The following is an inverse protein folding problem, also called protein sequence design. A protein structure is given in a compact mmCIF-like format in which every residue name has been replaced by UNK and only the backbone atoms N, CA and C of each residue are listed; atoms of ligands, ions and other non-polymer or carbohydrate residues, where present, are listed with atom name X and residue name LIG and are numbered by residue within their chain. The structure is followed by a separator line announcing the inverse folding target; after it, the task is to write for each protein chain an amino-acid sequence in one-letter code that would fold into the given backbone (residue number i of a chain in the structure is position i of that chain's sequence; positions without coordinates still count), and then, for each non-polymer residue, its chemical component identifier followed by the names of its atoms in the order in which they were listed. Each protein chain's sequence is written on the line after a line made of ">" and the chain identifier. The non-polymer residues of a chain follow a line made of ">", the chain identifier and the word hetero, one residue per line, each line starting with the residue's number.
data_IF_656433920335
#
_entry.id   IF_656433920335
#
_cell.length_a   1.000
_cell.length_b   1.000
_cell.length_c   1.000
_cell.angle_alpha   90.00
_cell.angle_beta   90.00
_cell.angle_gamma   90.00
#
_symmetry.space_group_name_H-M   'P 1'
#
loop_
_entity.id
_entity.type
_entity.pdbx_description
1 polymer ?
#
# COMPACT_ATOMS: atom_id res chain seq x y z
N UNK A 1 7.27 10.47 6.36
CA UNK A 1 8.41 10.41 5.05
C UNK A 1 8.99 9.14 5.12
N UNK A 2 8.69 8.14 4.74
CA UNK A 2 9.86 7.24 5.11
C UNK A 2 11.26 7.71 4.67
N UNK A 3 12.05 7.30 6.02
CA UNK A 3 13.72 7.39 5.60
C UNK A 3 14.31 6.70 5.58
N UNK A 4 14.44 5.29 5.71
CA UNK A 4 14.85 4.34 5.08
C UNK A 4 14.11 3.20 4.55
N UNK A 5 14.63 2.37 3.04
CA UNK A 5 13.92 1.28 3.14
C UNK A 5 15.16 0.64 2.30
N UNK A 6 15.43 -0.40 2.74
CA UNK A 6 16.29 -1.30 2.15
C UNK A 6 16.16 -2.96 2.03
N UNK A 7 16.57 -3.57 1.11
CA UNK A 7 15.71 -4.78 0.82
C UNK A 7 16.81 -5.41 0.45
N UNK A 8 17.12 -6.65 1.74
CA UNK A 8 18.58 -7.18 1.80
C UNK A 8 18.19 -8.58 0.95
N UNK A 9 19.39 -9.47 0.28
CA UNK A 9 19.08 -10.56 -0.64
C UNK A 9 18.70 -11.45 0.51
N UNK A 10 18.62 -11.32 1.06
CA UNK A 10 17.94 -12.33 2.48
C UNK A 10 15.97 -11.97 2.40
N UNK A 11 15.44 -11.95 1.33
CA UNK A 11 13.95 -11.23 1.11
C UNK A 11 13.63 -10.11 2.54
N UNK A 12 14.68 -9.96 3.43
CA UNK A 12 14.47 -8.87 4.49
C UNK A 12 14.36 -7.47 3.80
N UNK A 13 13.43 -6.40 4.55
CA UNK A 13 12.98 -5.36 4.19
C UNK A 13 13.39 -4.70 5.67
N UNK A 14 14.18 -3.64 5.83
CA UNK A 14 14.89 -2.53 7.00
C UNK A 14 13.56 -1.66 6.19
N UNK A 15 13.08 -1.32 7.26
CA UNK A 15 12.15 -0.07 7.34
C UNK A 15 12.13 0.84 8.37
N UNK A 16 12.02 2.13 8.01
CA UNK A 16 12.07 3.33 9.21
C UNK A 16 11.19 4.46 8.59
N UNK A 17 10.72 5.19 10.00
CA UNK A 17 10.08 6.15 9.47
C UNK A 17 9.88 7.22 10.87
N UNK A 18 10.01 8.42 10.40
CA UNK A 18 9.41 9.41 11.65
C UNK A 18 8.45 10.08 11.40
N UNK A 19 7.38 9.85 12.64
CA UNK A 19 6.30 10.02 13.27
C UNK A 19 6.47 11.38 13.64
N UNK A 20 5.28 12.08 14.42
CA UNK A 20 5.03 12.99 15.45
C UNK A 20 5.72 13.03 16.50
N UNK A 21 5.96 13.99 17.30
CA UNK A 21 6.85 14.14 18.38
C UNK A 21 7.80 13.73 18.63
N UNK A 22 8.98 13.10 17.61
CA UNK A 22 9.93 12.32 17.79
C UNK A 22 10.18 10.98 17.72
N UNK A 23 8.62 10.34 17.75
CA UNK A 23 8.63 8.87 16.72
C UNK A 23 9.37 8.29 16.06
N UNK A 24 10.47 7.60 16.30
CA UNK A 24 11.19 6.90 15.28
C UNK A 24 11.12 5.39 15.27
N UNK A 25 9.89 5.21 14.32
CA UNK A 25 9.73 3.47 13.70
C UNK A 25 10.52 2.86 13.30
N UNK A 26 10.97 1.69 13.54
CA UNK A 26 11.95 1.03 13.17
C UNK A 26 11.59 -0.29 13.32
N UNK A 27 11.43 -0.84 12.28
CA UNK A 27 10.67 -2.72 11.73
C UNK A 27 11.14 -3.27 10.86
N UNK A 28 12.03 -4.57 11.00
CA UNK A 28 12.54 -5.27 9.89
C UNK A 28 11.42 -6.52 9.64
N UNK A 29 11.12 -6.02 8.42
CA UNK A 29 9.67 -6.93 7.79
C UNK A 29 10.36 -8.27 6.55
N UNK A 30 9.87 -9.56 7.03
CA UNK A 30 10.14 -10.59 6.49
C UNK A 30 8.70 -10.86 5.57
N UNK A 31 9.12 -11.57 4.19
CA UNK A 31 7.95 -11.90 3.05
C UNK A 31 7.83 -13.56 3.59
N UNK A 32 6.74 -13.91 3.97
CA UNK A 32 6.35 -15.20 4.70
C UNK A 32 5.93 -15.76 3.20
N UNK A 33 6.24 -16.64 2.89
CA UNK A 33 6.25 -17.82 1.81
C UNK A 33 4.21 -17.99 1.94
N UNK A 34 3.29 -17.23 1.12
CA UNK A 34 2.16 -17.57 1.20
C UNK A 34 1.87 -19.00 -0.54
N UNK A 35 0.37 -19.49 -0.16
CA UNK A 35 0.16 -20.52 -1.15
C UNK A 35 -0.10 -20.08 -2.57
N UNK A 36 -0.67 -18.72 -2.07
CA UNK A 36 -1.30 -18.11 -3.45
C UNK A 36 -0.26 -17.34 -3.77
N UNK A 37 0.12 -17.34 -5.68
CA UNK A 37 1.02 -16.37 -5.90
C UNK A 37 0.92 -14.88 -6.42
N UNK A 38 -0.48 -14.83 -5.95
CA UNK A 38 -1.48 -13.28 -6.06
C UNK A 38 -1.67 -12.66 -4.68
N UNK A 39 -0.82 -13.22 -3.71
CA UNK A 39 -0.79 -12.93 -2.26
C UNK A 39 0.62 -12.55 -1.66
N UNK A 40 1.24 -11.89 -1.26
CA UNK A 40 2.03 -11.67 -0.54
C UNK A 40 2.02 -11.24 1.07
N UNK A 41 1.96 -12.11 2.31
CA UNK A 41 2.26 -12.28 3.17
C UNK A 41 3.26 -11.40 3.82
N UNK A 42 3.49 -10.50 4.84
CA UNK A 42 4.97 -10.48 5.56
C UNK A 42 4.44 -10.05 7.22
N UNK A 43 5.74 -10.47 7.90
CA UNK A 43 5.45 -10.23 9.30
C UNK A 43 7.16 -9.43 9.85
N UNK A 44 7.08 -8.62 10.71
CA UNK A 44 8.15 -8.30 11.34
C UNK A 44 8.99 -9.30 12.04
N UNK A 45 10.05 -9.20 12.16
CA UNK A 45 10.82 -9.82 12.97
C UNK A 45 11.58 -9.09 13.83
N UNK A 46 11.62 -7.82 13.98
CA UNK A 46 12.46 -7.14 15.06
C UNK A 46 12.19 -5.34 14.84
N UNK A 47 12.72 -4.55 15.66
CA UNK A 47 12.25 -3.37 16.12
C UNK A 47 11.42 -2.97 16.99
N UNK A 48 10.81 -1.72 16.86
CA UNK A 48 10.16 -1.31 18.17
C UNK A 48 8.83 -1.00 17.86
N UNK A 49 8.40 -1.71 16.65
CA UNK A 49 6.86 -1.31 15.87
C UNK A 49 6.76 -3.35 15.12
N UNK A 50 5.90 -3.74 15.93
CA UNK A 50 5.52 -4.88 15.10
C UNK A 50 4.35 -4.70 14.57
N UNK A 51 4.37 -5.27 13.11
CA UNK A 51 3.92 -5.13 11.45
C UNK A 51 3.99 -6.57 11.02
N UNK A 52 2.51 -7.12 10.63
CA UNK A 52 2.03 -8.02 9.90
C UNK A 52 1.01 -7.73 9.14
N UNK A 53 1.10 -8.87 7.87
CA UNK A 53 0.46 -7.83 6.92
C UNK A 53 0.21 -9.03 5.16
N UNK A 54 -1.25 -8.58 4.93
CA UNK A 54 -1.57 -9.08 3.38
C UNK A 54 -1.35 -8.32 2.75
N UNK A 55 -1.04 -8.89 1.15
CA UNK A 55 -1.02 -7.67 0.14
C UNK A 55 -2.10 -8.66 -0.76
N UNK A 56 -3.29 -8.38 -1.32
CA UNK A 56 -3.74 -9.54 -2.46
C UNK A 56 -3.65 -8.47 -3.29
N UNK A 57 -3.75 -9.56 -4.51
CA UNK A 57 -3.27 -8.84 -6.07
C UNK A 57 -4.77 -9.51 -6.82
N UNK A 58 -5.85 -8.65 -6.77
CA UNK A 58 -6.96 -9.40 -7.75
C UNK A 58 -7.02 -8.55 -9.13
N UNK A 59 -7.20 -9.68 -10.13
CA UNK A 59 -7.32 -9.29 -11.40
C UNK A 59 -8.86 -8.15 -11.63
N UNK A 60 -9.45 -7.72 -11.78
CA UNK A 60 -10.61 -6.79 -11.90
C UNK A 60 -11.23 -7.18 -13.48
N UNK A 61 -10.36 -6.42 -14.07
CA UNK A 61 -10.42 -6.02 -15.52
C UNK A 61 -9.19 -6.43 -16.36
N UNK A 62 -9.13 -6.74 -17.70
CA UNK A 62 -7.88 -7.18 -17.89
C UNK A 62 -6.88 -5.65 -18.21
N UNK A 63 -5.53 -5.46 -18.11
CA UNK A 63 -4.95 -4.57 -17.39
C UNK A 63 -5.16 -3.51 -16.21
N UNK A 64 -6.33 -4.30 -15.28
CA UNK A 64 -6.24 -3.40 -14.09
C UNK A 64 -6.45 -4.36 -12.92
N UNK A 65 -5.50 -4.00 -12.32
CA UNK A 65 -5.43 -5.09 -11.02
C UNK A 65 -5.72 -4.10 -9.62
N UNK A 66 -6.69 -4.54 -8.73
CA UNK A 66 -6.44 -4.08 -7.40
C UNK A 66 -5.96 -4.53 -6.51
N UNK A 67 -5.22 -3.46 -5.55
CA UNK A 67 -3.78 -4.19 -4.50
C UNK A 67 -4.91 -3.79 -3.09
N UNK A 68 -5.16 -4.74 -2.38
CA UNK A 68 -5.54 -5.10 -1.39
C UNK A 68 -4.59 -5.29 -0.17
N UNK A 69 -4.18 -4.03 0.63
CA UNK A 69 -3.58 -4.05 1.92
C UNK A 69 -3.93 -3.93 3.24
N UNK A 70 -3.97 -5.18 3.68
CA UNK A 70 -4.19 -5.64 4.98
C UNK A 70 -2.92 -5.49 5.72
N UNK A 71 -2.93 -4.40 6.95
CA UNK A 71 -2.13 -3.99 7.76
C UNK A 71 -2.77 -4.22 9.65
N UNK A 72 -2.00 -4.95 10.19
CA UNK A 72 -2.07 -5.11 11.05
C UNK A 72 -0.71 -4.52 11.98
N UNK A 73 -1.00 -3.41 12.93
CA UNK A 73 0.20 -3.13 13.65
C UNK A 73 0.33 -3.01 15.04
N UNK A 74 1.35 -3.24 15.82
CA UNK A 74 1.57 -2.96 17.21
C UNK A 74 2.64 -2.55 17.98
N UNK A 75 2.06 -1.16 18.39
CA UNK A 75 3.62 -0.60 18.87
C UNK A 75 4.06 -0.96 20.12
N UNK A 76 5.33 -1.21 20.37
CA UNK A 76 5.61 -1.94 21.61
C UNK A 76 5.90 -1.07 23.19
N UNK A 77 5.85 0.56 22.87
CA UNK A 77 6.14 1.87 23.12
C UNK A 77 4.30 2.16 23.52
N UNK A 78 4.10 1.62 25.12
CA UNK A 78 2.68 2.36 25.52
C UNK A 78 2.66 3.79 25.85
N UNK A 79 3.13 4.83 25.55
CA UNK A 79 3.52 5.96 25.79
C UNK A 79 2.97 6.29 24.03
N UNK A 80 3.60 5.59 22.90
CA UNK A 80 3.29 5.82 21.46
C UNK A 80 2.36 5.01 21.10
N UNK A 81 2.02 3.81 21.52
CA UNK A 81 0.57 3.46 21.41
C UNK A 81 -0.96 4.44 21.87
N UNK A 82 -0.48 4.73 22.85
CA UNK A 82 -1.48 5.50 23.38
C UNK A 82 -1.54 6.76 22.30
N UNK A 83 -0.54 7.53 21.85
CA UNK A 83 -0.50 8.69 21.25
C UNK A 83 -0.90 8.15 19.48
N UNK A 84 -0.37 7.28 19.01
CA UNK A 84 -1.20 6.68 18.27
C UNK A 84 -2.62 6.33 18.14
N UNK A 85 -3.18 6.02 19.26
CA UNK A 85 -4.63 5.59 19.75
C UNK A 85 -5.34 7.23 19.47
N UNK A 86 -4.66 8.19 19.79
CA UNK A 86 -5.50 9.31 20.10
C UNK A 86 -5.09 9.92 18.89
N UNK A 87 -4.27 9.90 17.82
CA UNK A 87 -3.74 10.82 16.72
C UNK A 87 -4.08 10.02 15.51
N UNK A 88 -4.27 8.94 15.27
CA UNK A 88 -4.09 7.84 14.20
C UNK A 88 -3.19 8.51 13.13
N UNK A 89 -1.78 8.54 13.86
CA UNK A 89 -0.82 8.70 12.74
C UNK A 89 -0.39 7.61 11.88
N UNK A 90 -0.63 6.67 12.72
CA UNK A 90 0.60 5.55 11.46
C UNK A 90 -0.40 5.05 10.62
N UNK A 91 -1.73 4.70 11.23
CA UNK A 91 -3.08 5.09 9.93
C UNK A 91 -3.45 6.06 8.61
N UNK A 92 -3.02 7.20 9.19
CA UNK A 92 -2.22 8.40 8.29
C UNK A 92 -1.27 8.04 7.82
N UNK A 93 -0.20 7.91 8.12
CA UNK A 93 1.04 7.11 7.00
C UNK A 93 1.13 6.16 6.04
N UNK A 94 -0.18 5.33 6.61
CA UNK A 94 -0.16 3.93 5.48
C UNK A 94 -1.30 4.29 4.49
N UNK A 95 -2.08 5.19 4.94
CA UNK A 95 -3.24 6.01 3.79
C UNK A 95 -2.69 6.88 2.87
N UNK A 96 -1.65 7.68 3.04
CA UNK A 96 -0.69 8.90 2.29
C UNK A 96 0.32 7.18 1.70
N UNK A 97 0.70 6.66 1.56
CA UNK A 97 1.95 5.75 1.11
C UNK A 97 0.99 5.24 0.02
N UNK A 98 -0.55 4.81 0.88
CA UNK A 98 -0.79 3.99 -0.44
C UNK A 98 -1.69 4.71 -1.51
N UNK A 99 -1.96 5.66 -1.15
CA UNK A 99 -2.45 7.17 -2.18
C UNK A 99 -1.19 7.45 -2.81
N UNK A 100 0.10 7.37 -2.43
CA UNK A 100 1.29 7.43 -3.11
C UNK A 100 1.50 6.43 -4.11
N UNK A 101 1.38 5.60 -3.42
CA UNK A 101 1.80 4.32 -4.25
C UNK A 101 0.57 4.42 -5.95
N UNK A 102 -0.69 4.10 -5.42
CA UNK A 102 -1.62 4.35 -6.68
C UNK A 102 -1.86 5.42 -7.56
N UNK A 103 -1.20 6.80 -6.37
CA UNK A 103 -0.68 8.30 -7.70
C UNK A 103 0.79 7.47 -8.93
N UNK A 104 1.76 6.65 -8.31
CA UNK A 104 2.63 6.45 -8.81
C UNK A 104 1.74 5.76 -10.12
N UNK A 105 1.62 4.64 -9.98
CA UNK A 105 0.78 3.45 -10.98
C UNK A 105 -0.38 4.50 -11.82
N UNK A 106 -1.09 5.59 -11.35
CA UNK A 106 -2.01 6.24 -12.34
C UNK A 106 -1.34 7.23 -12.99
N UNK A 107 0.02 7.75 -12.32
CA UNK A 107 0.74 8.49 -13.51
C UNK A 107 1.97 7.79 -14.20
N UNK A 108 1.82 6.44 -14.17
CA UNK A 108 2.52 5.82 -14.87
C UNK A 108 1.10 4.79 -16.34
N UNK A 109 0.03 4.48 -15.49
CA UNK A 109 -0.89 4.15 -16.31
C UNK A 109 -1.02 5.49 -17.10
N UNK A 110 -1.11 5.33 -18.21
CA UNK A 110 -1.02 6.08 -19.59
C UNK A 110 -2.64 6.42 -19.13
N UNK A 111 -3.41 7.61 -19.52
CA UNK A 111 -4.80 8.12 -19.37
C UNK A 111 -5.55 7.12 -19.68
N UNK A 112 -6.39 6.63 -19.25
CA UNK A 112 -7.39 5.59 -19.57
C UNK A 112 -8.48 6.42 -20.25
N UNK A 113 -8.06 6.72 -21.51
CA UNK A 113 -9.06 6.99 -22.50
C UNK A 113 -10.00 6.34 -22.71
N UNK A 114 -11.30 6.83 -21.51
CA UNK A 114 -12.72 6.07 -21.95
C UNK A 114 -12.97 6.67 -23.15
N UNK A 115 -12.74 5.11 -24.18
CA UNK A 115 -13.17 5.19 -25.33
C UNK A 115 -14.98 5.57 -25.16
N UNK A 116 -15.22 7.13 -25.36
CA UNK A 116 -16.57 7.14 -25.23
C UNK A 116 -17.15 6.56 -26.39
N UNK A 117 -18.16 5.56 -25.78
CA UNK A 117 -19.30 4.41 -26.61
C UNK A 117 -19.85 5.33 -27.89
N UNK A 118 -19.05 4.91 -28.86
CA UNK A 118 -19.57 4.87 -30.61
C UNK A 118 -20.95 4.57 -30.65
N UNK A 119 -21.95 5.08 -30.41
CA UNK A 119 -23.26 5.08 -30.85
C UNK A 119 -23.23 5.21 -32.10
N UNK A 120 -23.65 4.20 -32.62
CA UNK A 120 -23.77 4.06 -33.63
C UNK A 120 -25.26 4.90 -34.71
N UNK A 121 -24.86 5.68 -36.08
CA UNK A 121 -25.46 6.31 -37.06
C UNK A 121 -26.95 6.07 -36.89
N UNK A 122 -28.10 7.29 -36.88
CA UNK A 122 -29.21 7.25 -37.57
C UNK A 122 -28.80 8.13 -38.48
N UNK A 123 -28.97 7.53 -39.32
CA UNK A 123 -28.90 7.49 -41.08
C UNK A 123 -30.63 8.38 -41.00
N UNK A 124 -31.34 9.32 -41.56
CA UNK A 124 -32.48 9.24 -41.74
C UNK A 124 -32.46 10.77 -42.82
N UNK A 125 -33.00 10.69 -43.78
CA UNK A 125 -32.74 11.13 -45.12
C UNK A 125 -33.15 12.35 -45.43
N UNK A 126 -32.78 13.17 -45.79
CA UNK A 126 -33.31 14.59 -46.37
C UNK A 126 -34.89 14.00 -47.30
N UNK A 127 -35.97 14.81 -47.57
CA UNK A 127 -36.57 14.75 -48.68
C UNK A 127 -37.34 16.92 -48.42
#
# INVERSE_FOLDING_TARGET
>A
MVTKATVTSSKTVDFSFRGPLGFQAHTVLLAVDSDSPDEIAFESVGGNIEVMGLVDFTEVRPNCTEITLAVHYEIKNRFFAWLDHRLRFVDAFVNSELRSIRSHFEGIAAPYIERASVLPMLETATA
#
